data_IF_577896093563
#
_entry.id   IF_577896093563
#
_cell.length_a   1.000
_cell.length_b   1.000
_cell.length_c   1.000
_cell.angle_alpha   90.00
_cell.angle_beta   90.00
_cell.angle_gamma   90.00
#
_symmetry.space_group_name_H-M   'P 1'
#
loop_
_entity.id
_entity.type
_entity.pdbx_description
1 polymer ?
#
# COMPACT_ATOMS: atom_id res chain seq x y z
N UNK A 1 34.60 -16.00 17.55
CA UNK A 1 34.40 -14.87 16.49
C UNK A 1 33.53 -15.86 15.19
N UNK A 2 31.94 -15.86 15.80
CA UNK A 2 31.04 -16.84 14.69
C UNK A 2 30.70 -16.52 13.77
N UNK A 3 30.63 -17.12 12.90
CA UNK A 3 29.95 -16.11 11.35
C UNK A 3 28.23 -16.05 11.35
N UNK A 4 28.42 -14.33 10.82
CA UNK A 4 26.96 -13.83 10.77
C UNK A 4 26.10 -14.42 9.64
N UNK A 5 25.48 -16.13 9.71
CA UNK A 5 24.81 -16.56 8.56
C UNK A 5 23.63 -16.58 8.87
N UNK A 6 23.34 -17.34 10.20
CA UNK A 6 21.96 -17.54 10.51
C UNK A 6 21.25 -16.09 10.96
N UNK A 7 21.40 -15.10 10.44
CA UNK A 7 20.68 -14.43 10.52
C UNK A 7 19.07 -14.46 9.72
N UNK A 8 18.19 -14.66 10.25
CA UNK A 8 17.06 -15.10 9.55
C UNK A 8 16.21 -13.87 9.00
N UNK A 9 14.84 -13.90 8.66
CA UNK A 9 14.16 -13.32 7.89
C UNK A 9 13.11 -12.41 9.09
N UNK A 10 13.10 -13.18 9.66
CA UNK A 10 12.52 -13.33 11.27
C UNK A 10 13.23 -12.02 12.37
N UNK A 11 14.21 -12.53 11.99
CA UNK A 11 15.98 -11.56 12.88
C UNK A 11 15.49 -10.17 12.43
N UNK A 12 15.76 -10.21 11.41
CA UNK A 12 16.00 -8.93 10.37
C UNK A 12 15.08 -8.15 10.55
N UNK A 13 13.46 -8.76 10.87
CA UNK A 13 12.13 -8.16 10.83
C UNK A 13 12.18 -7.42 11.91
N UNK A 14 12.42 -8.42 13.52
CA UNK A 14 12.27 -7.55 14.96
C UNK A 14 13.15 -6.89 15.08
N UNK A 15 14.37 -6.69 14.38
CA UNK A 15 15.23 -6.22 14.71
C UNK A 15 15.15 -4.40 13.85
N UNK A 16 14.50 -4.44 13.23
CA UNK A 16 14.29 -3.07 12.32
C UNK A 16 13.68 -2.20 12.96
N UNK A 17 14.36 -1.04 13.37
CA UNK A 17 13.53 0.57 13.96
C UNK A 17 12.46 0.71 12.87
N UNK A 18 12.16 0.57 11.61
CA UNK A 18 11.07 0.97 10.63
C UNK A 18 9.92 0.51 11.67
N UNK A 19 9.41 -0.96 11.90
CA UNK A 19 8.77 -1.72 12.16
C UNK A 19 8.48 -1.60 13.27
N UNK A 20 9.17 -0.84 14.52
CA UNK A 20 8.96 -0.61 15.99
C UNK A 20 8.95 0.89 16.00
N UNK A 21 9.03 2.02 15.46
CA UNK A 21 8.25 3.36 14.82
C UNK A 21 7.05 3.24 13.95
N UNK A 22 6.56 2.51 13.36
CA UNK A 22 5.44 2.15 12.91
C UNK A 22 4.24 2.17 13.86
N UNK A 23 4.41 2.02 15.27
CA UNK A 23 3.62 1.04 15.59
C UNK A 23 2.46 2.34 17.03
N UNK A 24 2.59 3.69 16.58
CA UNK A 24 2.09 4.68 17.61
C UNK A 24 0.67 5.30 17.14
N UNK A 25 0.90 5.66 16.00
CA UNK A 25 -0.01 7.23 15.31
C UNK A 25 -0.31 6.72 13.78
N UNK A 26 0.87 5.81 12.95
CA UNK A 26 0.65 5.91 11.61
C UNK A 26 -0.24 4.98 11.07
N UNK A 27 -0.33 4.36 12.16
CA UNK A 27 -1.34 2.67 11.86
C UNK A 27 -2.55 3.19 11.56
N UNK A 28 -3.06 3.92 12.47
CA UNK A 28 -4.26 4.29 12.30
C UNK A 28 -4.72 4.95 10.65
N UNK A 29 -3.70 5.94 10.92
CA UNK A 29 -3.67 6.85 9.28
C UNK A 29 -3.60 5.87 8.11
N UNK A 30 -2.93 4.98 8.59
CA UNK A 30 -2.62 4.03 7.15
C UNK A 30 -3.64 2.89 6.48
N UNK A 31 -4.77 2.78 8.08
CA UNK A 31 -6.04 2.03 7.34
C UNK A 31 -7.07 2.78 7.10
N UNK A 32 -6.40 4.48 6.85
CA UNK A 32 -7.88 5.23 6.85
C UNK A 32 -7.51 5.91 5.08
N UNK A 33 -6.02 5.58 4.98
CA UNK A 33 -5.02 6.54 3.43
C UNK A 33 -5.46 5.35 2.72
N UNK A 34 -5.46 4.91 2.77
CA UNK A 34 -5.38 3.34 1.50
C UNK A 34 -6.57 3.40 1.41
N UNK A 35 -7.80 2.99 2.13
CA UNK A 35 -9.06 3.31 1.54
C UNK A 35 -9.44 4.09 0.86
N UNK A 36 -9.24 5.46 1.67
CA UNK A 36 -9.28 6.87 0.93
C UNK A 36 -8.63 7.37 -0.12
N UNK A 37 -7.43 6.69 -0.83
CA UNK A 37 -6.62 6.76 -1.67
C UNK A 37 -7.36 5.70 -2.92
N UNK A 38 -7.68 4.50 -2.59
CA UNK A 38 -8.42 3.48 -3.36
C UNK A 38 -9.83 4.21 -3.51
N UNK A 39 -10.15 4.89 -2.39
CA UNK A 39 -11.84 5.63 -3.07
C UNK A 39 -11.82 6.52 -4.30
N UNK A 40 -9.95 7.59 -4.16
CA UNK A 40 -10.25 8.55 -5.26
C UNK A 40 -9.68 7.80 -6.42
N UNK A 41 -9.16 7.14 -6.50
CA UNK A 41 -8.82 6.32 -7.85
C UNK A 41 -9.97 6.03 -8.61
N UNK A 42 -10.83 5.41 -7.56
CA UNK A 42 -11.85 4.86 -7.89
C UNK A 42 -13.17 5.89 -8.50
N UNK A 43 -13.06 6.91 -7.88
CA UNK A 43 -13.86 8.15 -8.15
C UNK A 43 -13.23 8.77 -9.66
N UNK A 44 -11.46 8.79 -9.55
CA UNK A 44 -11.10 9.48 -11.51
C UNK A 44 -10.98 8.36 -12.00
N UNK A 45 -11.08 7.37 -12.06
CA UNK A 45 -11.48 6.10 -13.35
C UNK A 45 -12.85 5.90 -13.64
N UNK A 46 -13.65 6.33 -12.58
CA UNK A 46 -14.93 6.07 -12.96
C UNK A 46 -15.55 7.72 -14.22
N UNK A 47 -14.54 8.70 -13.52
CA UNK A 47 -14.78 10.31 -14.22
C UNK A 47 -14.52 10.29 -15.30
N UNK A 48 -13.20 9.25 -15.35
CA UNK A 48 -12.24 8.95 -16.92
C UNK A 48 -13.33 8.14 -18.16
N UNK A 49 -13.83 7.14 -17.43
CA UNK A 49 -14.44 5.95 -18.14
C UNK A 49 -16.12 6.79 -18.49
N UNK A 50 -16.51 7.20 -17.87
CA UNK A 50 -18.02 7.69 -17.85
C UNK A 50 -18.46 8.21 -19.29
N UNK A 51 -17.52 9.27 -20.08
CA UNK A 51 -17.60 9.66 -21.04
C UNK A 51 -17.41 8.52 -22.48
N UNK A 52 -17.36 7.63 -21.95
CA UNK A 52 -16.77 6.89 -23.32
C UNK A 52 -17.64 5.28 -23.32
N UNK A 53 -17.99 4.85 -21.90
CA UNK A 53 -18.69 3.64 -21.62
C UNK A 53 -20.45 3.66 -21.17
N UNK A 54 -21.04 2.90 -21.01
CA UNK A 54 -22.49 2.72 -20.51
C UNK A 54 -22.05 2.34 -19.17
N UNK A 55 -23.20 3.14 -17.94
CA UNK A 55 -22.83 3.39 -16.71
C UNK A 55 -22.54 2.31 -16.06
N UNK A 56 -22.81 1.13 -16.62
CA UNK A 56 -22.87 -0.19 -15.80
C UNK A 56 -21.31 -0.93 -16.09
N UNK A 57 -20.78 -0.43 -17.45
CA UNK A 57 -19.75 -0.67 -17.68
C UNK A 57 -18.46 -0.13 -17.08
N UNK A 58 -19.10 1.29 -17.49
CA UNK A 58 -17.53 2.11 -16.50
C UNK A 58 -17.89 1.88 -14.99
N UNK A 59 -18.76 1.42 -14.32
CA UNK A 59 -18.77 1.14 -12.64
C UNK A 59 -17.99 -0.40 -12.52
N UNK A 60 -17.89 -0.92 -13.10
CA UNK A 60 -16.99 -2.13 -13.34
C UNK A 60 -15.73 -1.99 -13.84
N UNK A 61 -15.19 -1.36 -14.83
CA UNK A 61 -14.21 -1.30 -15.02
C UNK A 61 -13.36 -0.46 -14.18
N UNK A 62 -14.33 0.48 -13.66
CA UNK A 62 -13.57 1.11 -12.35
C UNK A 62 -13.05 0.65 -11.19
N UNK A 63 -14.07 -0.40 -10.58
CA UNK A 63 -14.00 -1.82 -9.44
C UNK A 63 -12.45 -2.36 -10.07
N UNK A 64 -12.23 -2.66 -11.40
CA UNK A 64 -11.52 -3.71 -11.88
C UNK A 64 -10.05 -2.55 -11.55
N UNK A 65 -10.23 -1.26 -11.58
CA UNK A 65 -8.74 -0.32 -11.66
C UNK A 65 -8.26 -0.87 -10.43
N UNK A 66 -9.30 -0.05 -9.10
CA UNK A 66 -9.31 0.01 -8.00
C UNK A 66 -9.19 -1.16 -7.57
N UNK A 67 -9.29 -2.33 -8.04
CA UNK A 67 -8.54 -3.85 -7.38
C UNK A 67 -7.14 -3.99 -7.72
N UNK A 68 -7.42 -3.97 -8.96
CA UNK A 68 -5.59 -3.79 -9.89
C UNK A 68 -4.68 -2.69 -8.43
N UNK A 69 -5.16 -1.56 -8.63
CA UNK A 69 -4.73 -0.43 -7.60
C UNK A 69 -4.07 -1.18 -6.31
N UNK A 70 -4.27 -2.14 -5.53
CA UNK A 70 -4.69 -2.49 -4.11
C UNK A 70 -2.73 -2.78 -4.47
N UNK A 71 -2.65 -3.61 -5.13
CA UNK A 71 -1.49 -4.76 -4.77
C UNK A 71 -0.07 -3.51 -4.88
N UNK A 72 -0.11 -2.97 -5.95
CA UNK A 72 0.88 -1.64 -6.02
C UNK A 72 0.90 -0.66 -4.65
N UNK A 73 -0.45 -0.21 -4.43
CA UNK A 73 -0.44 0.47 -3.54
C UNK A 73 0.70 -0.33 -2.13
N UNK A 74 -0.12 -1.25 -1.99
CA UNK A 74 0.54 -2.25 -0.47
C UNK A 74 2.19 -2.06 -0.33
N UNK A 75 2.62 -2.29 -1.53
CA UNK A 75 4.30 -2.15 -1.88
C UNK A 75 4.87 -1.59 -1.54
N UNK A 76 4.25 -0.38 -2.34
CA UNK A 76 4.55 1.17 -2.51
C UNK A 76 4.77 1.49 -0.95
N UNK A 77 3.70 1.30 -0.08
CA UNK A 77 3.90 1.70 1.17
C UNK A 77 4.56 0.75 2.29
N UNK A 78 5.06 -0.55 1.69
CA UNK A 78 6.33 -1.38 2.37
C UNK A 78 7.38 -0.85 2.21
N UNK A 79 7.69 -0.60 0.51
CA UNK A 79 9.00 0.27 0.07
C UNK A 79 9.00 1.44 0.77
N UNK A 80 8.43 2.48 1.19
CA UNK A 80 8.51 3.82 1.71
C UNK A 80 8.71 3.54 3.64
N UNK A 81 8.20 2.73 3.61
CA UNK A 81 8.41 2.07 5.15
C UNK A 81 9.85 1.48 4.91
N UNK A 82 10.58 0.94 4.42
CA UNK A 82 11.66 0.28 4.26
C UNK A 82 12.89 1.41 3.94
N UNK A 83 12.43 2.52 3.11
CA UNK A 83 13.33 4.00 2.79
C UNK A 83 13.50 4.63 4.53
N UNK A 84 12.75 4.82 5.01
CA UNK A 84 12.03 5.44 6.52
C UNK A 84 12.78 4.82 7.26
N UNK A 85 12.99 3.41 7.44
CA UNK A 85 13.78 2.89 7.72
C UNK A 85 15.65 2.83 8.00
N UNK A 86 16.03 3.45 6.82
CA UNK A 86 17.37 3.64 6.46
C UNK A 86 17.97 4.95 7.01
N UNK A 87 16.95 5.86 7.02
CA UNK A 87 17.38 7.12 7.17
C UNK A 87 17.86 7.73 8.93
#
# INVERSE_FOLDING_TARGET
MTSREDETIVDKAIGNPAFDQMFGYQIFFRRAAIPVLLFLIGLLSYTIFDSFFSSQTTLTLSFIVVGLSLGPILNLERYMGALSSRK
#
